data_IF_724362781470
#
_entry.id   IF_724362781470
#
_cell.length_a   1.000
_cell.length_b   1.000
_cell.length_c   1.000
_cell.angle_alpha   90.00
_cell.angle_beta   90.00
_cell.angle_gamma   90.00
#
_symmetry.space_group_name_H-M   'P 1'
#
loop_
_entity.id
_entity.type
_entity.pdbx_description
1 polymer ?
#
# COMPACT_ATOMS: atom_id res chain seq x y z
N UNK A 1 7.66 -16.40 10.35
CA UNK A 1 6.14 -15.43 10.44
C UNK A 1 6.01 -14.37 10.65
N UNK A 2 6.05 -14.19 12.11
CA UNK A 2 5.80 -13.40 13.04
C UNK A 2 6.57 -11.87 13.03
N UNK A 3 7.93 -12.37 12.82
CA UNK A 3 8.82 -10.88 12.65
C UNK A 3 8.44 -10.45 11.37
N UNK A 4 8.55 -11.22 9.96
CA UNK A 4 8.13 -10.78 9.03
C UNK A 4 7.22 -10.07 8.84
N UNK A 5 6.01 -10.30 9.24
CA UNK A 5 4.40 -9.90 8.91
C UNK A 5 3.96 -8.37 10.10
N UNK A 6 5.25 -8.37 11.16
CA UNK A 6 5.67 -7.14 11.71
C UNK A 6 6.20 -6.11 10.95
N UNK A 7 7.22 -6.53 10.58
CA UNK A 7 8.44 -5.67 9.25
C UNK A 7 7.31 -5.15 8.53
N UNK A 8 7.01 -6.33 7.77
CA UNK A 8 6.20 -5.56 6.29
C UNK A 8 4.65 -4.61 6.68
N UNK A 9 3.81 -5.21 8.02
CA UNK A 9 2.97 -4.19 8.45
C UNK A 9 3.05 -3.12 8.71
N UNK A 10 4.32 -3.14 9.59
CA UNK A 10 5.02 -1.25 9.77
C UNK A 10 5.58 -0.75 9.04
N UNK A 11 6.00 -1.09 7.99
CA UNK A 11 6.20 -0.39 6.67
C UNK A 11 5.17 -0.25 5.54
N UNK A 12 4.01 -0.91 5.60
CA UNK A 12 3.07 -1.16 5.00
C UNK A 12 2.03 -0.09 5.53
N UNK A 13 1.84 0.33 6.91
CA UNK A 13 1.67 0.95 8.24
C UNK A 13 1.82 2.20 7.71
N UNK A 14 3.09 2.76 8.14
CA UNK A 14 3.74 3.77 7.72
C UNK A 14 3.55 4.38 6.53
N UNK A 15 3.70 4.10 5.06
CA UNK A 15 3.73 3.80 3.60
C UNK A 15 2.02 4.74 3.63
N UNK A 16 1.06 4.02 4.23
CA UNK A 16 -0.55 4.18 4.50
C UNK A 16 -0.87 5.68 5.31
N UNK A 17 0.24 5.57 6.30
CA UNK A 17 -0.02 6.83 6.98
C UNK A 17 0.33 8.03 6.39
N UNK A 18 1.57 8.14 5.79
CA UNK A 18 2.37 9.28 4.90
C UNK A 18 1.60 9.70 3.79
N UNK A 19 0.71 8.79 3.02
CA UNK A 19 -0.36 9.04 2.16
C UNK A 19 -1.45 9.61 2.61
N UNK A 20 -1.97 9.05 3.90
CA UNK A 20 -3.19 9.79 4.12
C UNK A 20 -2.88 11.16 4.84
N UNK A 21 -1.39 11.29 5.34
CA UNK A 21 -1.10 12.90 5.74
C UNK A 21 -0.83 13.73 4.40
N UNK A 22 -0.52 12.66 3.80
CA UNK A 22 -0.13 14.04 2.20
C UNK A 22 -1.74 14.13 1.29
N UNK A 23 -2.65 13.16 1.43
CA UNK A 23 -3.78 13.64 1.30
C UNK A 23 -4.37 14.62 1.82
N UNK A 24 -4.44 14.35 3.24
CA UNK A 24 -4.78 16.16 4.64
C UNK A 24 -4.49 17.45 4.04
N UNK A 25 -3.21 16.88 4.30
CA UNK A 25 -2.27 18.76 4.28
C UNK A 25 -3.01 19.09 2.36
N UNK A 26 -3.03 17.94 1.44
CA UNK A 26 -3.42 18.77 0.17
C UNK A 26 -4.61 18.96 0.12
N UNK A 27 -6.06 18.65 0.92
CA UNK A 27 -7.50 18.81 0.88
C UNK A 27 -7.65 20.04 1.83
N UNK A 28 -6.63 20.29 2.77
CA UNK A 28 -6.37 21.65 3.36
C UNK A 28 -6.04 22.78 2.63
N UNK A 29 -5.33 22.87 2.16
CA UNK A 29 -4.60 23.80 1.02
C UNK A 29 -5.13 24.06 0.09
N UNK A 30 -6.01 23.25 -0.58
CA UNK A 30 -7.33 23.86 -2.01
C UNK A 30 -8.83 23.74 -1.23
N UNK A 31 -9.35 24.38 -0.85
CA UNK A 31 -10.79 24.18 -0.96
C UNK A 31 -11.13 23.88 -1.86
N UNK A 32 -10.84 23.68 -2.85
CA UNK A 32 -11.66 23.41 -4.38
C UNK A 32 -11.73 21.43 -4.27
N UNK A 33 -12.73 21.05 -4.28
CA UNK A 33 -13.21 19.83 -4.30
C UNK A 33 -12.96 18.97 -5.42
N UNK A 34 -13.11 19.55 -6.67
CA UNK A 34 -12.51 18.86 -7.90
C UNK A 34 -11.20 18.25 -7.84
N UNK A 35 -9.86 18.99 -7.57
CA UNK A 35 -8.96 18.55 -7.07
C UNK A 35 -8.60 17.16 -6.45
N UNK A 36 -9.34 16.64 -5.40
CA UNK A 36 -9.75 15.96 -4.66
C UNK A 36 -10.25 14.82 -4.96
N UNK A 37 -10.88 14.64 -6.03
CA UNK A 37 -11.79 13.55 -6.59
C UNK A 37 -10.05 12.78 -7.67
N UNK A 38 -9.68 13.48 -8.46
CA UNK A 38 -8.63 13.15 -9.14
C UNK A 38 -7.15 12.83 -7.76
N UNK A 39 -6.97 13.64 -7.35
CA UNK A 39 -5.74 13.22 -5.69
C UNK A 39 -6.11 11.45 -5.47
N UNK A 40 -7.78 11.69 -5.51
CA UNK A 40 -8.29 10.14 -4.64
C UNK A 40 -8.08 8.85 -5.62
N UNK A 41 -8.22 9.39 -6.71
CA UNK A 41 -8.08 8.60 -7.86
C UNK A 41 -7.02 7.97 -7.76
N UNK A 42 -5.70 9.24 -7.75
CA UNK A 42 -4.52 8.70 -7.92
C UNK A 42 -4.35 7.81 -6.63
N UNK A 43 -4.42 7.91 -5.63
CA UNK A 43 -4.34 7.43 -4.13
C UNK A 43 -4.59 6.23 -4.08
N UNK A 44 -5.99 5.72 -5.08
CA UNK A 44 -6.30 4.53 -5.23
C UNK A 44 -5.12 3.88 -5.84
N UNK A 45 -5.00 4.48 -6.75
CA UNK A 45 -3.74 3.56 -7.89
C UNK A 45 -2.67 3.62 -7.10
N UNK A 46 -2.33 4.56 -6.37
CA UNK A 46 -1.16 3.95 -5.82
C UNK A 46 -1.20 3.09 -4.33
N UNK A 47 -2.11 3.37 -3.87
CA UNK A 47 -2.67 1.92 -2.86
C UNK A 47 -2.86 0.72 -3.40
N UNK A 48 -3.21 0.52 -4.65
CA UNK A 48 -3.69 -0.75 -5.29
C UNK A 48 -1.91 -1.52 -5.84
N UNK A 49 -1.38 -0.17 -5.93
CA UNK A 49 0.16 -0.63 -6.63
C UNK A 49 0.97 -0.97 -5.29
N UNK A 50 1.15 -0.66 -4.22
CA UNK A 50 1.27 -1.40 -2.86
C UNK A 50 1.12 -2.48 -2.62
N UNK A 51 -0.52 -3.53 -3.13
CA UNK A 51 -0.39 -4.77 -2.37
C UNK A 51 0.09 -5.56 -3.80
N UNK A 52 1.10 -5.07 -5.21
CA UNK A 52 1.70 -5.93 -6.13
C UNK A 52 3.60 -5.42 -5.12
N UNK A 53 3.65 -4.47 -4.49
CA UNK A 53 5.25 -4.70 -3.91
C UNK A 53 5.09 -5.19 -2.80
N UNK A 54 3.95 -5.58 -1.58
CA UNK A 54 3.62 -6.23 -0.91
C UNK A 54 3.92 -7.75 -1.43
N UNK A 55 3.13 -8.24 -2.13
CA UNK A 55 2.87 -9.81 -2.68
C UNK A 55 4.30 -9.91 -3.24
N UNK A 56 5.52 -9.16 -3.92
CA UNK A 56 6.73 -9.14 -4.48
C UNK A 56 7.56 -9.17 -3.57
N UNK A 57 7.45 -8.46 -2.30
CA UNK A 57 8.43 -8.52 -0.99
C UNK A 57 8.32 -9.55 -0.80
N UNK A 58 7.02 -10.31 -0.29
CA UNK A 58 7.07 -11.57 0.49
C UNK A 58 7.44 -12.45 -0.52
N UNK A 59 7.57 -12.85 -1.73
CA UNK A 59 7.74 -13.75 -2.81
C UNK A 59 9.02 -14.02 -2.56
N UNK A 60 10.13 -12.98 -2.54
CA UNK A 60 11.33 -12.65 -2.86
C UNK A 60 12.13 -13.01 -2.18
N UNK A 61 11.80 -12.32 -0.33
CA UNK A 61 12.10 -12.91 0.85
C UNK A 61 11.89 -13.72 1.53
N UNK A 62 10.38 -14.15 1.39
CA UNK A 62 9.80 -15.55 2.78
C UNK A 62 9.91 -16.62 1.69
N UNK A 63 9.82 -16.61 0.47
CA UNK A 63 9.22 -17.80 -0.30
C UNK A 63 10.38 -18.32 -1.30
N UNK A 64 11.62 -16.97 -1.51
CA UNK A 64 12.63 -17.96 -2.01
C UNK A 64 12.25 -18.02 -3.43
N UNK A 65 11.82 -16.65 -3.82
CA UNK A 65 11.50 -16.63 -5.39
C UNK A 65 10.09 -16.30 -6.14
N UNK A 66 9.59 -18.00 -5.59
CA UNK A 66 8.30 -18.52 -6.44
C UNK A 66 7.18 -18.50 -5.27
N UNK A 67 6.03 -17.96 -5.45
CA UNK A 67 4.94 -18.48 -4.72
C UNK A 67 3.43 -18.31 -5.70
N UNK A 68 2.84 -19.40 -5.37
CA UNK A 68 1.60 -19.85 -5.48
C UNK A 68 0.17 -18.78 -5.78
N UNK A 69 -0.43 -18.74 -6.30
CA UNK A 69 -1.59 -17.61 -6.87
C UNK A 69 -2.39 -18.09 -5.58
N UNK A 70 -3.19 -18.59 -5.09
CA UNK A 70 -3.81 -18.82 -3.45
C UNK A 70 -3.06 -18.34 -1.98
N UNK A 71 -1.45 -18.57 -2.20
CA UNK A 71 -0.67 -17.90 -1.27
C UNK A 71 -0.74 -15.76 -1.82
N UNK A 72 -0.38 -15.81 -2.77
CA UNK A 72 -0.55 -14.47 -3.25
C UNK A 72 -1.42 -13.52 -3.10
N UNK A 73 -2.89 -14.58 -2.62
CA UNK A 73 -4.31 -13.61 -2.96
C UNK A 73 -4.65 -13.58 -1.66
N UNK A 74 -4.22 -14.53 -0.41
CA UNK A 74 -4.38 -14.25 0.76
C UNK A 74 -3.02 -13.29 1.60
N UNK A 75 -2.77 -12.51 0.58
CA UNK A 75 -1.57 -11.90 1.04
C UNK A 75 -1.84 -10.36 0.57
N UNK A 76 -2.26 -10.31 -0.94
CA UNK A 76 -2.86 -9.14 -1.09
C UNK A 76 -4.37 -8.93 -0.86
N UNK A 77 -5.30 -9.40 -0.25
CA UNK A 77 -6.53 -9.39 0.47
C UNK A 77 -6.37 -9.47 2.05
#
# INVERSE_FOLDING_TARGET
>A
MKKTVLVFGLIAGLVVSVLMGANLILCYNKSNFEGNILLGYATMLVAFSFIFVGIKNYRDKNNGGSITFGKAFKIGL
#
